data_IF_378973208585
#
_entry.id   IF_378973208585
#
_cell.length_a   1.000
_cell.length_b   1.000
_cell.length_c   1.000
_cell.angle_alpha   90.00
_cell.angle_beta   90.00
_cell.angle_gamma   90.00
#
_symmetry.space_group_name_H-M   'P 1'
#
loop_
_entity.id
_entity.type
_entity.pdbx_description
1 polymer ?
#
# COMPACT_ATOMS: atom_id res chain seq x y z
N UNK A 1 11.19 -26.61 23.03
CA UNK A 1 12.25 -26.07 24.15
C UNK A 1 13.38 -26.35 23.95
N UNK A 2 14.49 -24.86 23.19
CA UNK A 2 15.85 -25.94 22.97
C UNK A 2 16.84 -25.95 23.65
N UNK A 3 17.82 -26.99 23.48
CA UNK A 3 18.73 -27.04 24.67
C UNK A 3 20.14 -26.45 24.08
N UNK A 4 21.06 -25.72 24.61
CA UNK A 4 22.78 -25.47 24.16
C UNK A 4 23.86 -26.47 25.47
N UNK A 5 24.30 -27.46 25.22
CA UNK A 5 24.68 -28.01 26.10
C UNK A 5 26.87 -27.69 25.77
N UNK A 6 27.18 -26.86 26.43
CA UNK A 6 28.88 -26.72 25.95
C UNK A 6 29.90 -27.09 27.20
N UNK A 7 31.20 -28.06 26.81
CA UNK A 7 32.04 -28.06 27.69
C UNK A 7 32.93 -27.15 27.68
N UNK A 8 32.88 -26.05 26.82
CA UNK A 8 33.80 -24.99 26.76
C UNK A 8 33.75 -23.46 27.27
N UNK A 9 32.33 -23.66 28.04
CA UNK A 9 31.94 -22.32 28.72
C UNK A 9 33.15 -22.28 30.29
N UNK A 10 33.20 -21.39 30.62
CA UNK A 10 33.84 -21.23 31.81
C UNK A 10 32.75 -21.26 32.51
N UNK A 11 33.30 -22.25 33.57
CA UNK A 11 31.84 -23.20 34.25
C UNK A 11 31.84 -21.81 36.05
N UNK A 12 33.22 -21.44 36.20
CA UNK A 12 33.20 -20.33 37.38
C UNK A 12 33.40 -19.14 37.03
N UNK A 13 32.03 -18.26 36.35
CA UNK A 13 32.24 -17.02 36.07
C UNK A 13 30.44 -16.60 36.85
N UNK A 14 30.53 -15.42 36.40
CA UNK A 14 29.11 -14.57 36.84
C UNK A 14 28.22 -14.87 35.72
N UNK A 15 26.82 -14.72 35.50
CA UNK A 15 26.30 -14.43 34.75
C UNK A 15 26.19 -13.66 33.89
N UNK A 16 27.12 -12.78 34.28
CA UNK A 16 27.31 -11.40 33.53
C UNK A 16 28.72 -11.85 32.80
N UNK A 17 29.56 -12.12 33.21
CA UNK A 17 30.40 -12.55 32.20
C UNK A 17 30.74 -13.37 31.71
N UNK A 18 29.69 -14.15 31.72
CA UNK A 18 29.39 -15.56 30.50
C UNK A 18 28.76 -14.63 29.79
N UNK A 19 27.68 -13.99 29.65
CA UNK A 19 26.74 -13.19 28.62
C UNK A 19 27.63 -12.53 27.93
N UNK A 20 28.99 -12.16 28.26
CA UNK A 20 29.82 -10.94 27.42
C UNK A 20 31.20 -11.65 27.00
N UNK A 21 30.73 -13.50 27.34
CA UNK A 21 31.80 -14.35 27.09
C UNK A 21 31.46 -14.47 25.15
N UNK A 22 33.34 -14.39 24.70
CA UNK A 22 33.47 -14.25 23.08
C UNK A 22 33.04 -15.65 22.26
N UNK A 23 33.01 -17.13 23.58
CA UNK A 23 32.51 -18.47 22.67
C UNK A 23 30.69 -18.23 22.14
N UNK A 24 29.95 -17.41 23.11
CA UNK A 24 28.78 -17.00 22.91
C UNK A 24 28.18 -16.35 21.77
N UNK A 25 29.19 -15.25 21.14
CA UNK A 25 29.37 -15.07 20.00
C UNK A 25 28.85 -16.55 18.73
N UNK A 26 29.96 -17.01 18.80
CA UNK A 26 30.23 -17.97 17.90
C UNK A 26 29.03 -19.26 18.14
N UNK A 27 28.45 -19.76 19.19
CA UNK A 27 27.60 -20.55 19.73
C UNK A 27 26.01 -19.85 18.84
N UNK A 28 26.05 -18.47 19.41
CA UNK A 28 24.84 -17.88 18.20
C UNK A 28 25.03 -18.19 16.64
N UNK A 29 26.19 -17.84 16.25
CA UNK A 29 26.37 -18.02 14.69
C UNK A 29 26.22 -19.27 14.31
N UNK A 30 26.61 -20.52 14.93
CA UNK A 30 26.16 -21.54 14.55
C UNK A 30 24.65 -22.34 14.64
N UNK A 31 24.42 -21.93 15.81
CA UNK A 31 22.65 -21.93 16.25
C UNK A 31 21.84 -21.12 14.68
N UNK A 32 21.90 -19.95 14.83
CA UNK A 32 21.47 -19.50 13.44
C UNK A 32 21.34 -20.01 12.02
N UNK A 33 23.16 -20.64 11.81
CA UNK A 33 23.22 -21.33 10.62
C UNK A 33 22.15 -22.58 10.68
N UNK A 34 22.09 -23.41 11.83
CA UNK A 34 21.27 -24.68 12.03
C UNK A 34 19.79 -24.60 11.90
N UNK A 35 19.53 -23.71 12.30
CA UNK A 35 17.91 -23.18 12.46
C UNK A 35 17.93 -23.10 11.04
N UNK A 36 18.66 -22.18 10.33
CA UNK A 36 18.00 -22.02 8.65
C UNK A 36 18.43 -22.92 8.00
N UNK A 37 19.38 -23.71 8.27
CA UNK A 37 19.37 -25.37 7.31
C UNK A 37 18.24 -25.94 7.81
N UNK A 38 18.05 -26.19 8.64
CA UNK A 38 16.62 -27.06 9.25
C UNK A 38 15.47 -26.15 8.38
N UNK A 39 15.05 -24.89 8.68
CA UNK A 39 13.52 -24.40 8.01
C UNK A 39 13.98 -24.44 6.37
N UNK A 40 15.08 -24.49 5.71
CA UNK A 40 15.54 -25.06 4.36
C UNK A 40 14.79 -26.11 4.41
N UNK A 41 15.40 -27.26 4.83
CA UNK A 41 14.65 -28.48 4.64
C UNK A 41 13.12 -28.79 5.01
N UNK A 42 12.55 -28.73 5.60
CA UNK A 42 11.31 -28.23 5.62
C UNK A 42 10.77 -27.68 4.21
N UNK A 43 11.16 -26.74 3.73
CA UNK A 43 10.86 -26.20 2.62
C UNK A 43 11.16 -27.01 1.31
N UNK A 44 12.52 -27.99 1.34
CA UNK A 44 12.57 -28.97 0.27
C UNK A 44 12.25 -29.99 0.32
N UNK A 45 12.07 -30.06 1.66
CA UNK A 45 10.91 -31.77 1.81
C UNK A 45 9.43 -31.53 1.98
N UNK A 46 8.83 -30.39 1.55
CA UNK A 46 7.17 -29.79 1.41
C UNK A 46 7.24 -30.49 -0.01
N UNK A 47 6.18 -31.18 -0.51
CA UNK A 47 5.85 -31.68 -2.10
C UNK A 47 4.94 -30.21 -2.76
N UNK A 48 4.63 -29.33 -2.21
CA UNK A 48 3.96 -28.42 -2.43
C UNK A 48 4.93 -27.38 -2.65
N UNK A 49 5.94 -26.84 -2.53
CA UNK A 49 7.11 -25.77 -2.64
C UNK A 49 8.51 -26.85 -3.43
N UNK A 50 8.18 -27.91 -3.99
CA UNK A 50 9.37 -28.83 -4.91
C UNK A 50 8.75 -28.40 -6.53
N UNK A 51 9.74 -28.23 -7.12
CA UNK A 51 9.83 -27.42 -8.46
C UNK A 51 9.16 -29.31 -9.82
N UNK A 52 8.56 -29.07 -10.50
CA UNK A 52 8.15 -30.09 -11.25
C UNK A 52 9.23 -30.71 -11.65
N UNK A 53 10.51 -30.73 -11.37
CA UNK A 53 11.69 -31.94 -11.69
C UNK A 53 11.81 -32.56 -10.77
N UNK A 54 12.12 -31.78 -9.38
CA UNK A 54 12.14 -32.47 -8.27
C UNK A 54 10.58 -33.02 -7.83
N UNK A 55 9.36 -32.68 -7.98
CA UNK A 55 8.13 -33.16 -7.93
C UNK A 55 8.48 -35.03 -7.78
N UNK A 56 9.07 -35.39 -8.66
CA UNK A 56 9.07 -36.82 -9.34
C UNK A 56 9.65 -37.53 -8.18
N UNK A 57 10.74 -37.09 -7.83
CA UNK A 57 11.70 -37.95 -6.43
C UNK A 57 11.26 -37.70 -5.09
N UNK A 58 10.57 -36.57 -4.89
CA UNK A 58 10.34 -36.31 -3.64
C UNK A 58 8.40 -37.41 -3.94
N UNK A 59 7.68 -37.39 -4.92
CA UNK A 59 6.53 -38.09 -4.90
C UNK A 59 6.94 -39.39 -4.81
N UNK A 60 7.79 -40.24 -4.78
CA UNK A 60 7.95 -41.48 -4.84
C UNK A 60 8.19 -42.05 -3.39
N UNK A 61 8.03 -41.05 -2.62
CA UNK A 61 8.56 -41.56 -1.17
C UNK A 61 7.16 -41.71 -0.15
N UNK A 62 6.54 -43.02 0.31
CA UNK A 62 5.83 -43.32 0.84
C UNK A 62 5.11 -42.53 1.75
N UNK A 63 5.79 -41.63 2.90
CA UNK A 63 5.28 -40.80 3.99
C UNK A 63 5.25 -39.34 3.67
N UNK A 64 4.61 -39.19 1.84
CA UNK A 64 4.51 -37.49 1.49
C UNK A 64 2.69 -36.50 2.26
N UNK A 65 2.31 -37.81 2.73
CA UNK A 65 1.38 -36.84 3.01
C UNK A 65 0.88 -36.18 4.48
N UNK A 66 2.29 -36.67 4.90
CA UNK A 66 2.52 -36.09 6.47
C UNK A 66 3.43 -34.75 6.30
N UNK A 67 4.03 -34.67 5.20
CA UNK A 67 5.31 -33.41 4.71
C UNK A 67 4.52 -32.12 4.19
N UNK A 68 3.76 -32.39 3.21
CA UNK A 68 2.39 -31.88 2.54
C UNK A 68 2.15 -30.48 2.96
N UNK A 69 2.69 -29.59 2.31
CA UNK A 69 2.18 -28.28 3.36
C UNK A 69 2.95 -27.29 4.69
N UNK A 70 3.89 -28.65 5.31
CA UNK A 70 4.65 -28.08 6.26
C UNK A 70 4.78 -26.79 6.24
N UNK A 71 5.39 -26.67 5.06
CA UNK A 71 6.34 -25.36 4.97
C UNK A 71 5.25 -24.11 4.97
N UNK A 72 4.43 -24.24 4.15
CA UNK A 72 3.07 -23.22 4.33
C UNK A 72 2.59 -22.63 5.89
N UNK A 73 2.68 -24.13 6.86
CA UNK A 73 2.26 -23.73 8.54
C UNK A 73 3.71 -23.08 8.48
N UNK A 74 4.53 -23.21 8.59
CA UNK A 74 5.64 -22.85 8.99
C UNK A 74 5.79 -21.19 8.69
N UNK A 75 5.51 -20.77 7.85
CA UNK A 75 5.22 -19.99 6.96
C UNK A 75 3.95 -18.83 7.26
N UNK A 76 3.17 -19.38 7.88
CA UNK A 76 1.95 -18.88 8.34
C UNK A 76 2.15 -18.27 9.88
N UNK A 77 2.73 -19.49 10.63
CA UNK A 77 3.16 -19.22 11.90
C UNK A 77 4.34 -17.86 12.36
N UNK A 78 5.31 -18.43 11.31
CA UNK A 78 7.03 -17.76 11.49
C UNK A 78 7.26 -16.55 10.53
N UNK A 79 6.79 -16.62 9.65
CA UNK A 79 7.05 -16.02 8.26
C UNK A 79 6.96 -14.45 8.51
N UNK A 80 6.34 -13.29 9.14
CA UNK A 80 6.92 -12.49 9.38
C UNK A 80 8.45 -12.28 10.46
N UNK A 81 8.89 -13.34 11.15
CA UNK A 81 9.76 -13.28 11.95
C UNK A 81 10.88 -13.76 10.67
N UNK A 82 10.47 -14.31 10.02
CA UNK A 82 11.72 -14.32 8.77
C UNK A 82 11.89 -13.10 8.06
N UNK A 83 10.88 -12.29 7.96
CA UNK A 83 11.09 -10.47 7.06
C UNK A 83 11.91 -10.06 8.07
N UNK A 84 11.08 -10.33 9.47
CA UNK A 84 12.44 -9.15 10.13
C UNK A 84 13.68 -10.19 10.08
N UNK A 85 13.91 -10.51 10.47
CA UNK A 85 15.81 -11.41 10.32
C UNK A 85 15.98 -11.05 8.84
N UNK A 86 15.49 -10.55 7.52
CA UNK A 86 15.94 -9.85 6.52
C UNK A 86 16.92 -8.36 7.05
N UNK A 87 15.45 -7.99 7.59
CA UNK A 87 16.01 -6.60 8.11
C UNK A 87 17.36 -6.38 9.26
N UNK A 88 17.27 -7.44 10.15
CA UNK A 88 17.97 -7.14 11.40
C UNK A 88 19.20 -7.67 11.08
N UNK A 89 19.20 -8.86 10.23
CA UNK A 89 20.46 -9.71 9.86
C UNK A 89 21.56 -9.97 8.70
N UNK A 90 21.45 -8.92 7.99
CA UNK A 90 22.67 -8.49 6.86
C UNK A 90 23.45 -10.13 6.32
N UNK A 91 24.18 -10.70 7.48
CA UNK A 91 24.84 -11.32 7.33
C UNK A 91 24.53 -13.21 6.60
N UNK A 92 22.81 -13.13 7.28
CA UNK A 92 22.21 -14.12 6.61
C UNK A 92 21.28 -13.68 5.73
N UNK A 93 21.10 -12.54 5.12
CA UNK A 93 19.83 -12.14 4.55
C UNK A 93 19.50 -12.68 3.52
N UNK A 94 20.94 -13.35 2.70
CA UNK A 94 20.54 -14.08 1.02
C UNK A 94 20.20 -15.28 1.45
N UNK A 95 20.23 -16.12 2.76
CA UNK A 95 19.86 -17.09 2.96
C UNK A 95 18.56 -16.94 3.53
N UNK A 96 18.08 -16.27 4.48
CA UNK A 96 16.69 -16.08 4.71
C UNK A 96 15.75 -15.30 3.51
N UNK A 97 15.93 -14.48 2.09
CA UNK A 97 16.03 -14.48 1.24
C UNK A 97 14.78 -15.59 0.26
N UNK A 98 15.78 -16.49 0.58
CA UNK A 98 15.33 -18.04 -0.39
C UNK A 98 14.21 -18.62 0.42
N UNK A 99 13.96 -18.25 1.70
CA UNK A 99 12.92 -18.71 2.20
C UNK A 99 11.46 -18.16 2.35
N UNK A 100 12.13 -16.84 1.88
CA UNK A 100 10.54 -15.83 1.56
C UNK A 100 9.41 -16.60 0.82
N UNK A 101 7.83 -16.39 1.05
CA UNK A 101 6.79 -16.92 0.45
C UNK A 101 5.67 -15.47 0.39
N UNK A 102 5.04 -15.40 -0.47
CA UNK A 102 3.81 -14.34 -1.30
C UNK A 102 3.36 -14.96 -2.16
N UNK A 103 1.81 -13.77 -1.97
CA UNK A 103 1.07 -14.52 -3.38
C UNK A 103 1.30 -13.50 -4.50
N UNK A 104 1.22 -13.75 -5.68
CA UNK A 104 1.46 -13.02 -6.62
C UNK A 104 -0.05 -13.34 -7.89
N UNK A 105 0.07 -12.22 -8.73
CA UNK A 105 -0.56 -12.20 -9.64
C UNK A 105 -0.62 -13.43 -10.37
N UNK A 106 -0.33 -14.18 -10.36
CA UNK A 106 -0.09 -15.94 -11.50
C UNK A 106 0.37 -17.05 -10.13
N UNK A 107 -0.19 -16.67 -9.00
CA UNK A 107 0.20 -17.63 -7.90
C UNK A 107 -1.64 -18.30 -7.51
N UNK A 108 -2.28 -18.03 -8.16
CA UNK A 108 -3.69 -18.45 -7.98
C UNK A 108 -4.20 -18.68 -5.98
N UNK A 109 -3.67 -17.70 -5.47
CA UNK A 109 -4.17 -17.51 -4.36
C UNK A 109 -3.09 -18.44 -3.26
N UNK A 110 -2.44 -19.38 -3.92
CA UNK A 110 -0.85 -19.89 -3.00
C UNK A 110 0.23 -19.08 -3.08
N UNK A 111 1.14 -19.75 -1.98
CA UNK A 111 2.31 -19.21 -2.08
C UNK A 111 3.24 -19.65 -2.69
N UNK A 112 4.19 -18.30 -3.33
CA UNK A 112 5.21 -18.70 -4.10
C UNK A 112 6.87 -17.91 -3.69
N UNK A 113 7.93 -18.82 -4.18
CA UNK A 113 8.78 -18.30 -3.54
C UNK A 113 9.30 -17.53 -4.88
N UNK A 114 10.29 -16.48 -4.42
CA UNK A 114 11.18 -15.91 -5.52
C UNK A 114 11.92 -16.60 -6.11
N UNK A 115 12.63 -17.93 -6.39
CA UNK A 115 13.31 -18.93 -7.21
C UNK A 115 12.03 -19.18 -8.12
N UNK A 116 10.43 -19.31 -7.42
CA UNK A 116 9.37 -20.00 -8.77
C UNK A 116 8.96 -18.51 -9.43
N UNK A 117 8.99 -17.60 -8.98
CA UNK A 117 8.86 -16.16 -9.90
C UNK A 117 9.92 -15.85 -10.92
N UNK A 118 10.78 -16.32 -10.25
CA UNK A 118 12.27 -15.82 -11.21
C UNK A 118 11.90 -17.26 -12.70
N UNK A 119 11.41 -18.23 -12.65
CA UNK A 119 11.16 -19.23 -13.21
C UNK A 119 10.10 -19.03 -14.34
N UNK A 120 9.34 -17.60 -13.74
CA UNK A 120 8.12 -17.66 -14.79
C UNK A 120 8.32 -16.14 -15.29
N UNK A 121 9.68 -15.57 -15.14
CA UNK A 121 10.00 -14.26 -15.61
C UNK A 121 9.72 -13.96 -17.30
N UNK A 122 9.67 -12.87 -17.93
CA UNK A 122 9.44 -12.80 -19.26
C UNK A 122 10.86 -12.93 -19.89
N UNK A 123 10.90 -13.31 -20.95
CA UNK A 123 12.79 -12.97 -21.62
C UNK A 123 12.83 -11.55 -21.71
N UNK A 124 13.87 -11.20 -21.51
CA UNK A 124 14.34 -9.55 -21.37
C UNK A 124 13.73 -9.07 -20.12
N UNK A 125 13.16 -9.26 -19.23
CA UNK A 125 12.68 -9.14 -17.47
C UNK A 125 13.51 -9.14 -17.15
N UNK A 126 14.11 -7.70 -16.49
CA UNK A 126 14.82 -7.80 -16.08
C UNK A 126 14.73 -7.61 -14.01
N UNK A 127 13.46 -6.68 -13.87
CA UNK A 127 13.52 -6.68 -12.25
C UNK A 127 12.16 -7.33 -12.16
N UNK A 128 12.57 -8.21 -10.89
CA UNK A 128 10.80 -8.78 -9.88
C UNK A 128 9.97 -7.00 -9.78
N UNK A 129 8.91 -7.85 -9.85
CA UNK A 129 8.25 -6.75 -10.00
C UNK A 129 6.52 -6.94 -8.79
N UNK A 130 6.60 -6.30 -7.97
CA UNK A 130 5.89 -6.07 -6.45
C UNK A 130 5.21 -4.99 -6.43
N UNK A 131 4.21 -5.16 -5.57
CA UNK A 131 3.16 -3.97 -5.06
C UNK A 131 3.01 -4.34 -3.96
N UNK A 132 2.81 -2.93 -2.88
CA UNK A 132 2.72 -3.16 -1.34
C UNK A 132 1.13 -2.48 -0.78
N UNK A 133 0.43 -2.82 -0.04
CA UNK A 133 -0.77 -2.60 0.23
C UNK A 133 -1.68 -3.09 1.50
N UNK A 134 -2.61 -2.97 1.45
CA UNK A 134 -3.36 -3.41 3.09
C UNK A 134 -3.79 -4.68 2.84
N UNK A 135 -4.23 -5.23 1.53
CA UNK A 135 -5.43 -6.39 1.50
C UNK A 135 -4.87 -6.94 -0.06
N UNK A 136 -5.02 -8.18 -0.86
CA UNK A 136 -5.07 -8.80 -1.89
C UNK A 136 -6.01 -7.99 -2.55
N UNK A 137 -7.08 -8.22 -2.59
CA UNK A 137 -8.19 -7.55 -3.17
C UNK A 137 -8.22 -6.54 -4.28
N UNK A 138 -8.11 -5.59 -2.99
CA UNK A 138 -7.38 -3.87 -3.39
C UNK A 138 -6.37 -4.17 -3.99
N UNK A 139 -5.34 -4.20 -4.05
CA UNK A 139 -4.29 -4.61 -4.66
C UNK A 139 -3.94 -5.35 -6.33
N UNK A 140 -4.94 -6.62 -6.58
CA UNK A 140 -5.56 -6.54 -7.80
C UNK A 140 -6.44 -5.95 -8.71
N UNK A 141 -7.42 -4.65 -8.11
CA UNK A 141 -7.56 -3.88 -8.49
C UNK A 141 -6.69 -2.70 -8.76
N UNK A 142 -5.75 -2.48 -8.71
CA UNK A 142 -4.87 -1.83 -8.65
C UNK A 142 -4.96 -1.08 -9.71
N UNK A 143 -4.34 -0.04 -10.34
CA UNK A 143 -4.54 0.87 -11.82
C UNK A 143 -2.90 0.81 -12.04
N UNK A 144 -1.91 0.89 -11.14
CA UNK A 144 -0.58 0.27 -11.28
C UNK A 144 -0.63 -1.42 -12.03
N UNK A 145 -1.09 -2.07 -12.11
CA UNK A 145 -1.21 -3.51 -12.37
C UNK A 145 -1.69 -3.63 -13.96
N UNK A 146 -2.45 -2.68 -14.85
CA UNK A 146 -3.13 -2.65 -15.72
C UNK A 146 -2.52 -3.44 -16.92
N UNK A 147 -1.42 -2.41 -17.09
CA UNK A 147 -0.49 -2.68 -18.12
C UNK A 147 0.41 -3.82 -17.96
N UNK A 148 0.50 -4.27 -16.49
CA UNK A 148 1.49 -5.08 -16.42
C UNK A 148 0.52 -6.79 -16.82
N UNK A 149 -0.46 -6.35 -16.40
CA UNK A 149 -1.34 -7.40 -16.78
C UNK A 149 -2.26 -7.98 -18.06
N UNK A 150 -1.94 -7.16 -18.72
CA UNK A 150 -2.34 -6.46 -20.23
C UNK A 150 -0.87 -7.49 -21.50
N UNK A 151 0.04 -7.17 -20.65
CA UNK A 151 1.65 -7.65 -20.97
C UNK A 151 1.69 -9.09 -20.18
N UNK A 152 1.17 -10.14 -19.38
CA UNK A 152 1.18 -11.06 -18.48
C UNK A 152 2.69 -10.62 -18.07
N UNK A 153 2.80 -10.06 -17.43
CA UNK A 153 4.01 -9.76 -16.22
C UNK A 153 3.14 -10.31 -15.09
N UNK A 154 3.93 -11.20 -14.17
CA UNK A 154 3.68 -10.91 -12.93
C UNK A 154 4.02 -10.25 -11.87
N UNK A 155 2.73 -10.11 -10.49
CA UNK A 155 2.99 -9.05 -9.84
C UNK A 155 3.36 -9.47 -8.51
N UNK A 156 4.36 -9.48 -7.60
CA UNK A 156 4.59 -9.89 -6.23
C UNK A 156 3.16 -8.89 -5.23
N UNK A 157 2.53 -9.65 -4.49
CA UNK A 157 1.49 -8.90 -3.38
C UNK A 157 2.34 -8.78 -2.37
N UNK A 158 2.39 -7.70 -1.98
CA UNK A 158 2.88 -7.42 -0.18
C UNK A 158 1.73 -6.64 0.43
N UNK A 159 1.27 -7.44 1.71
CA UNK A 159 0.37 -7.54 1.98
C UNK A 159 0.23 -6.95 3.73
N UNK A 160 1.85 -7.47 4.64
CA UNK A 160 1.85 -6.96 5.64
C UNK A 160 2.34 -5.55 5.50
N UNK A 161 2.50 -5.05 6.77
CA UNK A 161 3.44 -4.03 7.10
C UNK A 161 4.81 -3.77 7.15
N UNK A 162 5.18 -5.03 7.67
CA UNK A 162 7.00 -5.60 7.61
C UNK A 162 6.91 -5.48 6.28
N UNK A 163 6.57 -5.54 4.95
CA UNK A 163 6.67 -6.04 3.60
C UNK A 163 7.01 -4.57 3.38
N UNK A 164 7.32 -3.60 3.73
CA UNK A 164 7.32 -2.12 3.45
C UNK A 164 8.64 -1.83 3.91
N UNK A 165 9.26 -2.33 4.83
CA UNK A 165 10.50 -2.38 5.72
C UNK A 165 11.37 -3.25 4.76
N UNK A 166 10.92 -4.35 4.89
CA UNK A 166 11.73 -5.41 4.21
C UNK A 166 12.40 -4.97 2.39
N UNK A 167 11.67 -4.30 1.88
CA UNK A 167 12.31 -4.05 0.73
C UNK A 167 13.01 -2.94 0.67
N UNK A 168 13.06 -2.12 1.65
CA UNK A 168 14.42 -1.67 1.76
C UNK A 168 15.69 -1.74 2.07
N UNK A 169 15.83 -3.48 2.25
CA UNK A 169 16.85 -3.75 2.75
C UNK A 169 17.11 -5.12 1.65
N UNK A 170 16.32 -5.37 1.08
CA UNK A 170 16.11 -6.49 0.02
C UNK A 170 16.54 -5.65 -1.46
N UNK A 171 17.43 -5.35 -1.68
CA UNK A 171 17.80 -4.42 -3.11
C UNK A 171 17.71 -5.76 -4.29
N UNK A 172 18.29 -6.39 -4.09
CA UNK A 172 18.23 -7.70 -5.18
C UNK A 172 17.92 -9.12 -4.89
N UNK A 173 17.91 -9.94 -5.52
CA UNK A 173 17.83 -11.64 -5.77
C UNK A 173 18.22 -12.34 -6.73
N UNK A 174 18.97 -13.31 -6.72
CA UNK A 174 19.76 -13.17 -7.89
C UNK A 174 20.12 -12.92 -9.10
N UNK A 175 20.81 -11.14 -9.11
CA UNK A 175 20.84 -10.55 -9.57
C UNK A 175 19.56 -9.68 -10.64
N UNK A 176 18.49 -10.01 -9.57
CA UNK A 176 17.48 -9.40 -10.24
C UNK A 176 16.96 -8.10 -9.33
N UNK A 177 16.68 -7.18 -9.40
CA UNK A 177 16.04 -6.09 -8.49
C UNK A 177 14.78 -5.91 -8.57
N UNK A 178 14.36 -5.59 -7.80
CA UNK A 178 13.02 -5.31 -6.97
C UNK A 178 12.41 -3.56 -7.48
N UNK A 179 11.59 -3.57 -8.39
CA UNK A 179 10.90 -2.57 -8.53
C UNK A 179 8.87 -2.66 -8.31
N UNK A 180 9.08 -1.20 -7.48
CA UNK A 180 7.93 -1.21 -6.96
C UNK A 180 6.69 -0.84 -7.84
N UNK A 181 5.99 -1.35 -8.58
CA UNK A 181 4.61 -0.57 -10.00
C UNK A 181 4.04 0.42 -9.39
N UNK A 182 4.40 0.91 -8.04
CA UNK A 182 3.15 1.90 -7.68
C UNK A 182 4.07 3.26 -7.72
N UNK A 183 5.74 2.77 -7.74
CA UNK A 183 7.14 3.78 -8.13
C UNK A 183 7.62 4.15 -9.14
N UNK A 184 7.94 5.10 -9.66
CA UNK A 184 8.38 6.07 -10.44
C UNK A 184 10.03 4.66 -11.04
N UNK A 185 10.01 4.45 -12.55
CA UNK A 185 10.94 3.79 -12.82
C UNK A 185 10.41 2.59 -13.40
N UNK A 186 9.08 2.22 -12.85
CA UNK A 186 8.83 0.55 -13.74
C UNK A 186 9.54 0.99 -15.27
N UNK A 187 10.23 -0.05 -16.30
CA UNK A 187 10.36 -0.47 -17.43
C UNK A 187 9.67 -1.84 -17.54
N UNK A 188 8.89 -1.69 -18.86
CA UNK A 188 7.91 -2.43 -19.93
C UNK A 188 8.81 -2.44 -20.90
N UNK A 189 9.04 -3.55 -22.04
CA UNK A 189 9.08 -3.73 -22.86
C UNK A 189 8.26 -2.58 -24.11
N UNK A 190 9.69 -1.92 -24.33
CA UNK A 190 8.92 -0.65 -25.43
C UNK A 190 8.42 -0.82 -26.85
N UNK A 191 7.46 -0.40 -26.73
CA UNK A 191 6.75 0.03 -28.01
C UNK A 191 7.38 1.38 -28.99
N UNK A 192 7.42 0.89 -30.30
CA UNK A 192 7.73 1.70 -31.16
C UNK A 192 7.91 3.19 -31.40
N UNK A 193 6.24 3.24 -31.12
CA UNK A 193 5.04 4.47 -31.12
C UNK A 193 5.17 5.46 -30.43
N UNK A 194 6.43 5.31 -29.19
CA UNK A 194 6.20 5.85 -27.68
C UNK A 194 6.87 8.03 -27.80
N UNK A 195 7.46 7.64 -29.12
CA UNK A 195 8.36 8.94 -29.25
C UNK A 195 6.88 10.20 -29.59
N UNK A 196 6.32 9.86 -31.01
CA UNK A 196 5.54 10.88 -31.24
C UNK A 196 4.28 11.09 -30.22
N UNK A 197 4.04 10.18 -29.42
CA UNK A 197 2.91 10.40 -28.71
C UNK A 197 3.55 11.28 -27.48
N UNK A 198 4.64 10.96 -26.83
CA UNK A 198 5.18 12.00 -25.92
C UNK A 198 5.17 13.50 -26.71
N UNK A 199 5.92 13.82 -27.84
CA UNK A 199 5.30 14.89 -28.30
C UNK A 199 4.18 15.62 -28.35
N UNK A 200 3.24 14.82 -29.10
CA UNK A 200 1.73 15.65 -28.57
C UNK A 200 1.07 15.80 -27.40
N UNK A 201 1.88 15.03 -26.49
CA UNK A 201 0.84 15.45 -25.12
C UNK A 201 1.74 16.73 -24.32
N UNK A 202 2.92 17.05 -24.95
CA UNK A 202 3.97 18.30 -23.96
C UNK A 202 3.02 19.30 -23.51
N UNK A 203 2.76 19.87 -24.49
CA UNK A 203 1.52 21.11 -23.43
C UNK A 203 0.49 20.52 -22.46
N UNK A 204 -0.21 19.98 -22.75
CA UNK A 204 -1.16 19.03 -21.71
C UNK A 204 -0.02 18.49 -20.71
N UNK A 205 1.03 18.18 -20.48
CA UNK A 205 1.93 17.70 -19.60
C UNK A 205 2.41 18.81 -18.54
N UNK A 206 2.64 19.90 -19.69
CA UNK A 206 3.13 20.99 -18.94
C UNK A 206 2.15 21.91 -18.44
N UNK A 207 0.87 22.05 -18.83
CA UNK A 207 -0.36 22.65 -18.44
C UNK A 207 -0.63 21.97 -16.91
N UNK A 208 -0.93 20.92 -17.04
CA UNK A 208 -1.24 20.27 -16.18
C UNK A 208 -0.30 20.69 -14.80
N UNK A 209 0.90 20.75 -15.16
CA UNK A 209 1.67 20.81 -14.32
C UNK A 209 1.56 21.89 -13.01
N UNK A 210 1.51 22.71 -13.84
CA UNK A 210 1.02 24.18 -14.10
C UNK A 210 -0.32 24.35 -13.18
N UNK A 211 -0.94 24.06 -13.57
CA UNK A 211 -2.56 24.15 -12.46
C UNK A 211 -2.13 23.25 -11.31
N UNK A 212 -1.25 22.40 -11.64
CA UNK A 212 -1.48 21.61 -10.09
C UNK A 212 -0.29 21.99 -9.27
N UNK A 213 0.19 23.72 -9.46
CA UNK A 213 1.22 24.26 -8.53
C UNK A 213 1.30 24.69 -7.21
N UNK A 214 -0.17 24.35 -6.26
CA UNK A 214 -0.34 24.31 -5.49
C UNK A 214 -0.68 22.99 -4.68
N UNK A 215 -0.33 22.42 -5.39
CA UNK A 215 -0.32 20.55 -5.13
C UNK A 215 1.14 20.15 -5.07
N UNK A 216 1.31 18.80 -4.27
CA UNK A 216 3.03 18.17 -3.95
C UNK A 216 3.20 17.50 -5.06
N UNK A 217 3.25 17.56 -6.62
CA UNK A 217 3.42 17.63 -7.72
C UNK A 217 4.77 18.08 -8.27
N UNK A 218 5.42 16.59 -8.31
CA UNK A 218 7.00 17.03 -9.03
C UNK A 218 6.84 17.32 -10.16
N UNK A 219 5.63 16.47 -11.38
CA UNK A 219 5.56 16.11 -12.33
C UNK A 219 4.61 15.84 -13.09
N UNK A 220 4.66 15.56 -14.80
CA UNK A 220 2.69 15.24 -15.06
C UNK A 220 3.87 14.66 -16.48
N UNK A 221 3.69 13.41 -16.64
CA UNK A 221 4.17 12.42 -17.45
C UNK A 221 3.51 11.29 -18.21
N UNK A 222 3.01 10.83 -19.11
CA UNK A 222 2.99 9.61 -20.14
C UNK A 222 2.93 8.57 -19.02
N UNK A 223 1.96 7.53 -18.95
CA UNK A 223 2.29 6.27 -18.05
C UNK A 223 2.69 5.55 -19.18
N UNK A 224 3.22 4.65 -18.91
CA UNK A 224 3.75 3.32 -19.42
C UNK A 224 2.71 1.71 -18.79
N UNK A 225 2.28 2.58 -17.54
CA UNK A 225 1.43 1.20 -16.96
C UNK A 225 -0.18 0.53 -16.76
N UNK A 226 -0.66 2.34 -17.60
CA UNK A 226 -1.94 2.31 -17.09
C UNK A 226 -2.27 1.71 -18.92
N UNK A 227 -3.81 1.08 -18.50
CA UNK A 227 -4.30 0.56 -19.99
C UNK A 227 -6.01 1.11 -20.02
N UNK A 228 -6.70 1.18 -18.62
CA UNK A 228 -8.00 1.54 -18.88
C UNK A 228 -8.07 2.92 -17.92
N UNK A 229 -7.64 3.11 -16.65
CA UNK A 229 -7.62 4.22 -15.99
C UNK A 229 -7.36 5.26 -16.38
N UNK A 230 -7.34 6.59 -16.47
CA UNK A 230 -7.15 7.93 -17.04
C UNK A 230 -6.09 8.46 -16.81
N UNK A 231 -5.81 8.44 -15.06
CA UNK A 231 -4.41 8.72 -14.88
C UNK A 231 -4.22 8.29 -13.50
N UNK A 232 -2.53 7.51 -12.85
CA UNK A 232 -2.40 7.83 -11.38
C UNK A 232 -1.05 8.46 -10.97
N UNK A 233 -1.15 8.45 -9.63
CA UNK A 233 0.08 9.29 -8.72
C UNK A 233 0.85 7.95 -8.59
N UNK A 234 1.91 8.50 -8.64
CA UNK A 234 3.32 7.91 -8.60
C UNK A 234 3.89 8.39 -7.49
N UNK A 235 5.11 8.13 -6.56
CA UNK A 235 5.67 8.53 -5.98
C UNK A 235 7.36 8.40 -6.45
N UNK A 236 8.35 9.14 -6.69
CA UNK A 236 9.38 8.87 -7.08
C UNK A 236 10.11 7.93 -6.23
N UNK A 237 11.44 7.22 -7.36
CA UNK A 237 12.28 6.01 -6.65
C UNK A 237 12.39 5.77 -5.28
N UNK A 238 12.97 6.78 -4.75
CA UNK A 238 13.08 7.24 -3.47
C UNK A 238 12.16 7.11 -1.91
N UNK A 239 11.07 8.05 -2.57
CA UNK A 239 10.07 8.06 -1.49
C UNK A 239 8.86 7.13 -0.97
N UNK A 240 8.81 7.61 -0.18
CA UNK A 240 7.35 6.47 0.80
C UNK A 240 6.63 6.34 -0.83
N UNK A 241 6.10 5.06 -0.40
CA UNK A 241 4.96 4.69 -1.46
C UNK A 241 3.70 5.04 -0.65
N UNK A 242 2.34 5.13 -0.98
CA UNK A 242 1.03 5.45 -0.58
C UNK A 242 1.06 4.56 0.57
N UNK A 243 1.16 3.55 0.58
CA UNK A 243 1.39 1.85 1.83
C UNK A 243 2.17 2.85 2.83
N UNK A 244 3.55 3.02 2.78
CA UNK A 244 4.31 3.12 3.87
C UNK A 244 3.91 5.04 4.39
N UNK A 245 3.43 5.54 3.75
CA UNK A 245 2.87 6.82 4.13
C UNK A 245 1.73 6.59 5.26
N UNK A 246 0.92 5.91 4.99
CA UNK A 246 0.24 5.24 5.81
C UNK A 246 1.01 4.90 7.24
N UNK A 247 1.68 3.68 6.85
CA UNK A 247 2.00 3.27 7.72
C UNK A 247 2.89 4.48 8.89
N UNK A 248 3.50 5.18 7.63
CA UNK A 248 4.49 5.88 9.35
C UNK A 248 3.29 7.00 9.62
N UNK A 249 2.12 7.36 9.49
CA UNK A 249 1.16 8.41 9.79
C UNK A 249 0.63 7.90 10.90
N UNK A 250 0.30 6.52 10.69
CA UNK A 250 -0.57 5.70 12.01
C UNK A 250 0.07 5.71 13.13
N UNK A 251 1.95 5.56 13.26
CA UNK A 251 3.13 5.97 14.23
C UNK A 251 2.70 6.91 15.09
N UNK A 252 2.27 6.98 16.63
CA UNK A 252 2.04 8.17 17.01
C UNK A 252 3.57 9.00 17.05
N UNK A 253 4.34 7.93 17.79
CA UNK A 253 5.54 9.12 17.78
C UNK A 253 7.04 9.34 16.84
N UNK A 254 6.29 9.56 16.12
CA UNK A 254 6.95 10.42 14.63
C UNK A 254 6.92 11.64 14.35
N UNK A 255 8.19 12.60 14.55
CA UNK A 255 8.19 13.78 14.00
C UNK A 255 7.59 14.21 12.66
N UNK A 256 6.36 14.80 12.69
CA UNK A 256 5.67 15.38 11.61
C UNK A 256 6.98 16.02 10.63
N UNK A 257 7.82 16.88 10.87
CA UNK A 257 8.97 17.34 10.38
C UNK A 257 9.63 16.77 9.31
N UNK A 258 10.61 15.35 9.94
CA UNK A 258 11.15 14.84 9.70
C UNK A 258 10.45 13.47 8.36
N UNK A 259 9.40 13.84 8.54
CA UNK A 259 8.52 12.91 7.46
C UNK A 259 8.02 13.61 6.23
N UNK A 260 8.08 15.15 6.21
CA UNK A 260 8.08 15.74 4.96
C UNK A 260 8.69 15.34 3.92
N UNK A 261 9.91 15.36 4.24
CA UNK A 261 11.03 14.82 3.06
C UNK A 261 10.99 13.75 2.65
N UNK A 262 10.76 12.66 3.91
CA UNK A 262 10.56 10.77 3.66
C UNK A 262 9.54 10.68 2.20
N UNK A 263 8.04 11.61 2.76
CA UNK A 263 6.95 11.16 1.45
C UNK A 263 7.13 11.63 0.15
N UNK A 264 7.93 12.55 -0.02
CA UNK A 264 8.85 12.83 -1.55
C UNK A 264 7.27 13.34 -1.83
N UNK A 265 8.08 13.93 -3.16
CA UNK A 265 6.99 14.40 -4.68
C UNK A 265 6.37 13.85 -5.36
N UNK A 266 5.49 13.79 -5.64
CA UNK A 266 4.23 12.93 -6.43
C UNK A 266 4.63 13.50 -7.74
N UNK A 267 4.51 12.00 -9.09
CA UNK A 267 4.51 12.64 -10.06
C UNK A 267 2.72 11.88 -11.10
N UNK A 268 2.25 12.80 -11.62
CA UNK A 268 0.80 12.14 -12.25
C UNK A 268 1.49 11.72 -13.47
N UNK A 269 1.07 10.39 -13.74
CA UNK A 269 1.53 9.75 -14.60
C UNK A 269 -0.29 9.54 -15.48
N UNK A 270 -0.77 10.14 -16.95
CA UNK A 270 -1.64 10.05 -17.80
C UNK A 270 -1.61 8.64 -18.67
N UNK A 271 -2.96 8.16 -19.07
CA UNK A 271 -2.98 7.91 -20.05
C UNK A 271 -3.55 8.56 -21.65
N UNK A 272 -2.33 8.37 -22.67
CA UNK A 272 -2.78 9.59 -23.70
C UNK A 272 -3.97 8.60 -24.36
N UNK A 273 -4.17 7.06 -24.33
CA UNK A 273 -4.84 6.29 -24.72
C UNK A 273 -6.48 6.44 -24.40
N UNK A 274 -6.69 7.16 -23.48
CA UNK A 274 -7.35 7.02 -22.44
C UNK A 274 -8.88 8.63 -23.05
N UNK A 275 -9.96 8.52 -23.49
CA UNK A 275 -10.91 9.99 -24.07
C UNK A 275 -10.68 10.80 -23.10
N UNK A 276 -11.22 10.72 -22.10
CA UNK A 276 -11.01 11.62 -20.73
C UNK A 276 -9.53 12.87 -21.11
N UNK A 277 -8.85 11.84 -21.49
CA UNK A 277 -7.25 12.66 -21.57
C UNK A 277 -7.04 12.99 -22.63
N UNK A 278 -7.47 12.53 -23.54
CA UNK A 278 -7.74 13.41 -25.13
C UNK A 278 -8.78 14.80 -25.38
N UNK A 279 -10.02 14.53 -24.49
CA UNK A 279 -10.99 15.33 -24.68
C UNK A 279 -9.68 16.99 -24.05
N UNK A 280 -9.16 16.60 -22.37
CA UNK A 280 -8.52 17.23 -21.60
C UNK A 280 -7.49 17.79 -22.59
N UNK A 281 -6.64 17.37 -23.17
CA UNK A 281 -5.44 17.69 -24.52
C UNK A 281 -6.09 19.12 -25.45
N UNK A 282 -7.47 18.69 -25.85
CA UNK A 282 -8.21 19.60 -27.02
C UNK A 282 -8.76 20.72 -26.37
N UNK A 283 -9.00 20.68 -25.36
CA UNK A 283 -9.60 21.85 -24.87
C UNK A 283 -8.60 22.97 -24.54
N UNK A 284 -7.42 22.13 -23.70
CA UNK A 284 -6.11 23.15 -23.17
C UNK A 284 -5.83 23.61 -24.19
N UNK A 285 -5.34 23.20 -25.45
CA UNK A 285 -5.24 23.50 -27.05
C UNK A 285 -6.08 24.96 -27.30
N UNK A 286 -7.21 24.81 -26.87
CA UNK A 286 -8.17 25.93 -26.86
C UNK A 286 -8.05 26.85 -26.56
N UNK A 287 -8.38 26.70 -25.26
CA UNK A 287 -8.69 27.93 -24.23
C UNK A 287 -7.37 27.29 -22.85
N UNK A 288 -6.51 27.54 -22.20
CA UNK A 288 -5.40 27.12 -21.48
C UNK A 288 -6.09 27.90 -20.50
N UNK A 289 -6.87 28.92 -20.01
CA UNK A 289 -7.19 29.39 -19.22
C UNK A 289 -8.93 29.48 -18.43
N UNK A 290 -9.22 28.40 -19.16
CA UNK A 290 -10.73 27.86 -19.20
C UNK A 290 -10.76 27.04 -17.87
N UNK A 291 -11.42 27.70 -17.04
CA UNK A 291 -11.62 26.96 -15.22
C UNK A 291 -12.55 26.11 -15.41
N UNK A 292 -13.35 25.80 -16.06
CA UNK A 292 -13.85 24.21 -16.00
C UNK A 292 -12.95 23.21 -16.33
N UNK A 293 -11.68 23.54 -17.33
CA UNK A 293 -10.82 22.78 -17.62
C UNK A 293 -9.77 22.75 -16.27
N UNK A 294 -9.22 23.63 -16.32
CA UNK A 294 -8.43 23.77 -14.45
C UNK A 294 -9.58 22.83 -13.49
N UNK A 295 -10.25 22.93 -12.73
CA UNK A 295 -11.51 22.45 -12.00
C UNK A 295 -11.60 20.60 -12.09
N UNK A 296 -11.87 20.83 -13.62
CA UNK A 296 -11.60 19.22 -13.85
C UNK A 296 -10.04 18.60 -13.91
N UNK A 297 -9.30 19.18 -14.64
CA UNK A 297 -7.92 18.75 -13.66
C UNK A 297 -7.21 18.43 -12.45
N UNK A 298 -8.05 19.52 -11.82
CA UNK A 298 -7.70 19.06 -10.17
C UNK A 298 -8.66 18.15 -9.68
N UNK A 299 -9.58 18.13 -10.10
CA UNK A 299 -10.76 16.69 -9.73
C UNK A 299 -10.19 15.46 -9.70
N UNK A 300 -9.76 15.15 -11.05
CA UNK A 300 -8.97 14.26 -11.63
C UNK A 300 -7.75 13.85 -11.29
N UNK A 301 -6.78 14.89 -10.76
CA UNK A 301 -6.09 14.48 -10.26
C UNK A 301 -6.08 14.00 -8.52
N UNK A 302 -7.16 14.37 -7.95
CA UNK A 302 -7.77 14.19 -6.57
C UNK A 302 -8.31 12.94 -6.54
N UNK A 303 -9.11 12.44 -7.46
CA UNK A 303 -9.87 10.92 -8.24
C UNK A 303 -8.14 10.00 -8.25
N UNK A 304 -7.49 10.08 -8.79
CA UNK A 304 -5.92 9.26 -9.14
C UNK A 304 -5.37 9.21 -8.06
N UNK A 305 -5.63 10.16 -7.29
CA UNK A 305 -4.59 10.34 -5.98
C UNK A 305 -4.94 9.12 -4.71
N UNK A 306 -6.33 9.71 -4.90
CA UNK A 306 -6.94 8.93 -3.95
C UNK A 306 -7.25 7.07 -4.08
N UNK A 307 -7.14 6.84 -5.42
CA UNK A 307 -7.59 5.84 -6.43
C UNK A 307 -5.79 4.60 -6.19
N UNK A 308 -5.12 5.92 -5.96
CA UNK A 308 -3.41 5.74 -5.96
C UNK A 308 -2.89 4.84 -4.12
N UNK A 309 -4.00 5.11 -3.49
CA UNK A 309 -3.92 5.29 -1.67
C UNK A 309 -3.41 5.68 -1.05
N UNK A 310 -3.21 6.97 -1.80
CA UNK A 310 -3.07 8.67 -0.87
C UNK A 310 -4.01 9.33 -0.53
N UNK A 311 -3.75 9.98 1.21
CA UNK A 311 -4.88 10.62 1.54
C UNK A 311 -4.92 12.05 0.94
N UNK A 312 -6.18 12.12 1.34
CA UNK A 312 -6.56 13.67 0.94
C UNK A 312 -5.90 15.03 1.64
N UNK A 313 -5.76 15.63 1.12
CA UNK A 313 -4.82 16.69 2.24
C UNK A 313 -5.83 17.55 2.78
N UNK A 314 -7.31 18.02 1.79
CA UNK A 314 -8.14 18.62 1.84
C UNK A 314 -9.62 17.87 1.15
N UNK A 315 -10.21 17.47 2.12
CA UNK A 315 -11.49 16.13 2.01
C UNK A 315 -12.55 17.20 1.36
N UNK A 316 -12.74 18.29 2.06
CA UNK A 316 -13.95 19.25 1.98
C UNK A 316 -13.89 19.98 0.24
N UNK A 317 -12.35 20.59 0.05
CA UNK A 317 -12.25 20.92 -1.31
C UNK A 317 -12.48 19.57 -2.18
N UNK A 318 -12.10 18.73 -2.11
CA UNK A 318 -12.71 17.57 -3.20
C UNK A 318 -14.19 17.05 -3.28
N UNK A 319 -14.61 17.16 -1.89
CA UNK A 319 -16.11 17.39 -2.24
C UNK A 319 -16.59 18.63 -2.74
N UNK A 320 -16.52 19.32 -2.23
CA UNK A 320 -16.88 20.64 -3.65
C UNK A 320 -16.92 20.71 -4.89
N UNK A 321 -15.80 20.27 -4.75
CA UNK A 321 -15.56 19.98 -6.74
C UNK A 321 -16.19 18.90 -7.01
N UNK A 322 -17.01 17.45 -6.09
CA UNK A 322 -17.43 17.05 -6.60
C UNK A 322 -19.28 17.57 -6.45
N UNK A 323 -19.31 17.74 -5.83
CA UNK A 323 -20.85 18.80 -6.08
C UNK A 323 -20.64 19.33 -6.47
N UNK A 324 -19.99 20.87 -6.95
CA UNK A 324 -19.55 21.23 -8.20
C UNK A 324 -20.16 20.56 -9.43
N UNK A 325 -19.13 19.18 -9.60
CA UNK A 325 -19.54 18.56 -11.21
C UNK A 325 -20.94 17.98 -11.01
N UNK A 326 -21.63 17.92 -9.87
CA UNK A 326 -23.39 17.32 -9.96
C UNK A 326 -24.25 18.41 -10.53
N UNK A 327 -23.75 19.95 -9.65
CA UNK A 327 -24.70 20.56 -10.19
C UNK A 327 -24.46 21.34 -11.64
N UNK A 328 -23.14 21.29 -12.17
CA UNK A 328 -23.31 21.16 -13.52
C UNK A 328 -23.82 20.17 -14.61
N UNK A 329 -23.86 18.55 -14.11
CA UNK A 329 -24.24 17.46 -14.80
C UNK A 329 -26.30 17.44 -14.91
N UNK A 330 -26.54 18.60 -13.97
CA UNK A 330 -27.89 18.51 -13.76
C UNK A 330 -28.27 19.78 -14.05
N UNK A 331 -27.61 20.58 -14.43
CA UNK A 331 -27.88 22.29 -14.77
C UNK A 331 -28.30 23.11 -13.98
N UNK A 332 -27.87 22.94 -12.46
CA UNK A 332 -27.82 23.94 -11.89
C UNK A 332 -27.24 24.50 -11.50
N UNK A 333 -27.33 26.29 -11.39
CA UNK A 333 -26.66 26.98 -11.45
C UNK A 333 -25.65 27.17 -10.16
N UNK A 334 -24.15 27.67 -10.21
CA UNK A 334 -22.90 27.16 -9.25
C UNK A 334 -23.69 28.33 -7.82
N UNK A 335 -24.42 29.21 -8.15
CA UNK A 335 -25.08 30.40 -7.13
C UNK A 335 -25.85 30.11 -6.91
N UNK A 336 -26.61 29.01 -6.77
CA UNK A 336 -28.31 28.72 -6.25
C UNK A 336 -27.45 27.94 -4.55
N UNK A 337 -28.20 28.89 -3.67
CA UNK A 337 -28.24 29.22 -2.21
C UNK A 337 -28.71 28.04 -2.01
N UNK A 338 -28.78 27.05 -0.62
CA UNK A 338 -29.65 26.06 0.12
C UNK A 338 -30.52 26.59 0.26
N UNK A 339 -31.98 26.40 0.00
CA UNK A 339 -32.91 26.97 0.91
C UNK A 339 -33.05 27.01 2.61
N UNK A 340 -33.52 28.48 3.00
CA UNK A 340 -32.96 28.06 4.52
C UNK A 340 -33.95 27.27 5.21
N UNK A 341 -33.56 26.46 6.39
CA UNK A 341 -34.88 26.09 7.16
C UNK A 341 -35.33 26.97 7.71
N UNK A 342 -36.70 26.67 7.82
CA UNK A 342 -37.44 27.25 8.39
C UNK A 342 -37.48 27.18 9.87
N UNK A 343 -36.71 27.96 10.51
CA UNK A 343 -37.11 27.83 12.36
C UNK A 343 -38.10 28.15 12.63
N UNK A 344 -39.48 26.89 12.73
CA UNK A 344 -40.21 27.38 12.92
C UNK A 344 -39.96 26.81 15.21
N UNK A 345 -40.04 28.06 15.75
CA UNK A 345 -39.74 28.05 16.52
C UNK A 345 -40.90 27.25 17.05
N UNK A 346 -40.66 26.03 18.24
CA UNK A 346 -42.11 25.50 19.10
C UNK A 346 -42.29 26.63 19.71
N UNK A 347 -43.20 26.83 19.16
CA UNK A 347 -44.57 27.87 20.00
C UNK A 347 -44.49 26.78 21.21
N UNK A 348 -43.99 26.92 22.48
CA UNK A 348 -44.45 26.88 23.73
C UNK A 348 -45.62 27.18 23.95
N UNK A 349 -46.71 26.40 23.99
CA UNK A 349 -48.12 26.98 24.19
C UNK A 349 -48.10 27.01 25.83
N UNK A 350 -47.53 28.45 26.23
CA UNK A 350 -48.26 28.68 27.77
C UNK A 350 -49.86 29.04 27.20
N UNK A 351 -50.45 28.20 27.80
CA UNK A 351 -51.84 28.61 27.95
C UNK A 351 -52.11 29.28 29.05
N UNK A 352 -52.40 30.77 29.51
CA UNK A 352 -52.95 31.78 30.06
C UNK A 352 -54.02 31.03 30.60
N UNK A 353 -53.85 30.84 31.68
CA UNK A 353 -55.52 31.27 32.64
C UNK A 353 -55.17 31.94 33.98
N UNK A 354 -55.78 33.05 33.41
CA UNK A 354 -55.80 33.84 34.44
C UNK A 354 -57.04 34.12 35.05
N UNK A 355 -57.24 34.40 36.29
CA UNK A 355 -58.80 35.14 37.07
C UNK A 355 -59.34 33.60 37.62
N UNK A 356 -59.80 33.58 39.18
CA UNK A 356 -59.78 35.05 39.96
C UNK A 356 -59.28 34.26 41.01
N UNK A 357 -59.16 35.50 42.17
CA UNK A 357 -58.52 35.12 43.90
C UNK A 357 -59.72 34.82 44.63
N UNK A 358 -59.40 33.87 45.27
CA UNK A 358 -60.77 34.13 46.92
C UNK A 358 -59.34 33.35 47.90
N UNK A 359 -58.78 34.25 48.83
CA UNK A 359 -58.43 33.75 50.19
C UNK A 359 -59.39 33.29 51.30
N UNK A 360 -58.77 32.90 52.42
CA UNK A 360 -59.73 32.75 53.27
C UNK A 360 -60.13 31.31 53.62
N UNK A 361 -59.75 30.24 54.86
CA UNK A 361 -58.99 30.79 55.74
C UNK A 361 -59.39 28.83 56.70
N UNK A 362 -58.13 28.33 57.26
CA UNK A 362 -58.01 28.04 58.54
C UNK A 362 -58.37 26.51 59.04
N UNK A 363 -57.57 25.92 59.65
CA UNK A 363 -57.46 25.08 60.62
C UNK A 363 -57.46 23.03 60.04
N UNK A 364 -56.13 22.58 60.38
CA UNK A 364 -55.70 22.08 61.64
C UNK A 364 -55.35 20.86 61.44
N UNK A 365 -54.57 20.12 61.81
CA UNK A 365 -54.19 18.50 62.03
C UNK A 365 -54.60 17.32 61.00
N UNK A 366 -53.47 16.73 60.81
CA UNK A 366 -53.05 15.48 62.13
C UNK A 366 -51.87 14.88 61.45
N UNK A 367 -50.84 14.77 62.49
CA UNK A 367 -49.64 13.64 62.05
C UNK A 367 -50.06 12.26 62.32
N UNK A 368 -48.78 11.61 62.08
CA UNK A 368 -48.67 10.26 62.22
C UNK A 368 -48.31 9.58 61.14
N UNK A 369 -46.87 9.13 61.40
CA UNK A 369 -46.01 8.27 62.08
C UNK A 369 -45.65 6.57 60.60
N UNK A 370 -44.68 6.39 60.33
CA UNK A 370 -43.79 5.77 61.23
C UNK A 370 -42.83 5.97 60.26
#
# INVERSE_FOLDING_TARGET
MGLVDSDTLPLNVSREMLQQHSSLKTIKKKLIRKALDMIRRIAEEDPDESNDKDKKDVEESTDNDEKKGQYAKFWNEFGKSIKLGIIEDAANRNRLAKLLRFESTKSDSKLTSLDQYIKRMKPGQKDIFYITGTNKEQLEKSPFLERLAKKNYEVIFFTDPVDEYLMQYLMDYEDKKFQNVSKEGLKLVKDSKDKELKESFKELTKWWKGALASENVDDVKLSNRLANSPCVVVTSKYGWSANMERIMQSQTLSDASKQAYMRGKRVLEINPRHPIIKELRERVVKDPEDESVKQTAHLMYQTALMESGFMLSDPKDFASRIYNSVKTSLDISHDVAVDEEDDTEEVEAESETKEAASTEDDAGDVKNEL
#
